data_IF_968317960781
#
_entry.id   IF_968317960781
#
_cell.length_a   1.000
_cell.length_b   1.000
_cell.length_c   1.000
_cell.angle_alpha   90.00
_cell.angle_beta   90.00
_cell.angle_gamma   90.00
#
_symmetry.space_group_name_H-M   'P 1'
#
loop_
_entity.id
_entity.type
_entity.pdbx_description
1 polymer ?
#
# COMPACT_ATOMS: atom_id res chain seq x y z
N UNK A 1 3.42 -6.59 29.04
CA UNK A 1 3.33 -5.14 28.64
C UNK A 1 4.48 -4.63 28.06
N UNK A 2 5.66 -4.72 29.37
CA UNK A 2 7.14 -4.42 29.24
C UNK A 2 7.77 -5.00 28.05
N UNK A 3 7.84 -6.44 27.26
CA UNK A 3 8.40 -6.93 26.51
C UNK A 3 8.07 -6.42 25.59
N UNK A 4 6.64 -6.32 25.08
CA UNK A 4 5.95 -5.21 23.81
C UNK A 4 6.50 -4.24 23.73
N UNK A 5 6.45 -3.32 25.17
CA UNK A 5 6.82 -2.41 25.21
C UNK A 5 8.46 -2.08 24.11
N UNK A 6 9.12 -3.17 24.84
CA UNK A 6 11.09 -2.96 24.39
C UNK A 6 10.95 -3.42 22.87
N UNK A 7 10.25 -4.44 22.38
CA UNK A 7 10.45 -4.81 21.12
C UNK A 7 9.74 -3.13 20.27
N UNK A 8 8.68 -2.92 20.81
CA UNK A 8 8.43 -1.43 19.31
C UNK A 8 9.55 -0.51 19.92
N UNK A 9 10.18 -0.11 21.15
CA UNK A 9 10.99 0.33 21.01
C UNK A 9 12.20 0.20 20.09
N UNK A 10 12.44 -1.05 19.75
CA UNK A 10 13.57 -1.93 18.96
C UNK A 10 13.22 -1.15 17.17
N UNK A 11 11.92 -1.31 17.04
CA UNK A 11 11.51 -1.48 15.48
C UNK A 11 11.43 0.56 15.32
N UNK A 12 11.00 0.99 16.42
CA UNK A 12 10.60 2.13 16.12
C UNK A 12 12.28 2.89 15.65
N UNK A 13 13.18 2.72 16.84
CA UNK A 13 14.69 3.02 16.04
C UNK A 13 15.32 2.82 14.89
N UNK A 14 14.71 1.33 14.52
CA UNK A 14 15.09 0.82 13.05
C UNK A 14 14.39 1.41 11.68
N UNK A 15 13.09 2.21 12.38
CA UNK A 15 12.22 2.98 11.21
C UNK A 15 13.07 4.76 11.32
N UNK A 16 13.37 5.04 12.05
CA UNK A 16 14.27 6.32 12.54
C UNK A 16 15.52 6.27 11.86
N UNK A 17 16.44 5.25 11.95
CA UNK A 17 17.76 4.81 11.21
C UNK A 17 17.24 4.90 9.24
N UNK A 18 16.12 3.84 8.95
CA UNK A 18 15.82 4.21 7.88
C UNK A 18 15.43 5.44 7.51
N UNK A 19 14.64 6.41 7.92
CA UNK A 19 14.18 7.64 7.49
C UNK A 19 15.29 8.55 7.28
N UNK A 20 16.37 8.52 7.84
CA UNK A 20 17.57 8.77 8.06
C UNK A 20 18.65 8.84 7.09
N UNK A 21 18.33 7.67 6.65
CA UNK A 21 19.39 6.97 5.31
C UNK A 21 18.40 7.19 4.25
N UNK A 22 17.44 7.31 4.20
CA UNK A 22 16.46 7.70 2.96
C UNK A 22 16.78 9.24 2.78
N UNK A 23 16.95 10.11 4.05
CA UNK A 23 16.81 11.35 3.39
C UNK A 23 17.92 11.95 2.86
N UNK A 24 18.91 10.92 3.60
CA UNK A 24 20.60 11.21 2.64
C UNK A 24 20.42 10.27 0.77
N UNK A 25 19.48 9.98 0.55
CA UNK A 25 19.80 9.64 -0.39
C UNK A 25 18.31 10.49 -1.42
N UNK A 26 17.96 11.03 -0.79
CA UNK A 26 16.50 12.11 -1.51
C UNK A 26 16.14 13.02 -0.93
N UNK A 27 17.13 14.14 -1.50
CA UNK A 27 17.69 15.40 -0.79
C UNK A 27 16.28 15.93 -1.10
N UNK A 28 15.15 15.99 -2.23
CA UNK A 28 13.56 16.64 -2.19
C UNK A 28 12.99 15.97 -1.14
N UNK A 29 13.12 15.07 -0.31
CA UNK A 29 12.24 14.80 0.81
C UNK A 29 12.75 14.57 1.90
N UNK A 30 14.50 15.42 2.34
CA UNK A 30 15.24 15.01 3.09
C UNK A 30 14.39 16.05 4.27
N UNK A 31 14.09 17.10 4.24
CA UNK A 31 13.57 17.73 5.33
C UNK A 31 12.23 17.18 6.58
N UNK A 32 11.35 17.21 5.50
CA UNK A 32 9.98 16.10 5.66
C UNK A 32 10.32 14.59 6.63
N UNK A 33 11.66 13.80 5.63
CA UNK A 33 11.60 12.34 6.40
C UNK A 33 12.44 12.79 7.89
N UNK A 34 13.30 13.94 7.76
CA UNK A 34 13.95 14.13 9.11
C UNK A 34 13.07 14.59 10.49
N UNK A 35 12.02 15.66 9.75
CA UNK A 35 10.82 15.80 10.38
C UNK A 35 10.24 14.91 11.22
N UNK A 36 10.11 13.73 10.24
CA UNK A 36 9.62 12.43 10.63
C UNK A 36 10.55 11.68 11.57
N UNK A 37 11.33 11.21 11.46
CA UNK A 37 12.24 10.78 12.19
C UNK A 37 12.32 11.51 13.37
N UNK A 38 12.68 12.46 13.64
CA UNK A 38 12.19 13.66 15.32
C UNK A 38 11.11 12.73 15.93
N UNK A 39 10.20 13.07 15.21
CA UNK A 39 8.53 12.92 15.86
C UNK A 39 8.64 11.58 16.69
N UNK A 40 9.23 10.47 15.46
CA UNK A 40 8.87 9.14 15.89
C UNK A 40 10.60 8.93 17.24
N UNK A 41 11.31 9.15 17.11
CA UNK A 41 12.35 9.63 17.97
C UNK A 41 12.16 10.24 19.04
N UNK A 42 11.02 10.75 19.26
CA UNK A 42 10.27 11.99 20.64
C UNK A 42 8.88 11.14 20.97
N UNK A 43 8.40 10.36 20.34
CA UNK A 43 7.71 9.08 21.29
C UNK A 43 8.31 7.87 21.76
N UNK A 44 9.22 7.56 20.75
CA UNK A 44 10.07 6.58 21.50
C UNK A 44 10.97 7.08 22.79
N UNK A 45 11.22 8.03 22.69
CA UNK A 45 12.38 8.47 23.84
C UNK A 45 10.91 8.18 25.38
N UNK A 46 9.71 8.64 24.87
CA UNK A 46 8.48 8.57 26.04
C UNK A 46 8.34 7.22 26.53
N UNK A 47 8.28 6.33 25.29
CA UNK A 47 7.98 4.79 25.07
C UNK A 47 9.17 4.04 25.96
N UNK A 48 10.19 4.93 26.25
CA UNK A 48 11.44 3.80 26.86
C UNK A 48 11.25 4.51 28.12
N UNK A 49 10.86 5.90 28.76
CA UNK A 49 10.96 6.12 29.97
C UNK A 49 9.45 5.42 30.36
N UNK A 50 8.38 5.57 30.06
CA UNK A 50 7.09 4.71 30.30
C UNK A 50 7.24 3.16 30.86
N UNK A 51 8.28 2.16 30.13
CA UNK A 51 8.65 1.44 30.17
C UNK A 51 9.70 1.24 31.52
N UNK A 52 10.25 1.62 31.54
CA UNK A 52 11.26 1.83 32.52
C UNK A 52 10.40 2.29 34.25
N UNK A 53 9.24 2.89 33.97
CA UNK A 53 8.36 3.06 34.95
C UNK A 53 7.82 2.29 35.37
N UNK A 54 7.20 1.46 34.30
CA UNK A 54 6.21 0.28 34.15
C UNK A 54 7.24 -1.19 34.74
N UNK A 55 8.54 -0.80 34.05
CA UNK A 55 9.69 -2.40 35.29
C UNK A 55 9.69 -2.19 36.49
N UNK A 56 9.77 -0.38 37.42
CA UNK A 56 9.70 -0.29 38.21
C UNK A 56 8.70 -0.41 39.09
N UNK A 57 7.73 -0.15 38.76
CA UNK A 57 6.46 -0.44 39.26
C UNK A 57 5.10 -1.11 38.39
N UNK A 58 5.23 -2.31 38.10
CA UNK A 58 5.03 -3.06 37.26
C UNK A 58 3.09 -3.57 37.76
N UNK A 59 2.56 -3.17 39.11
CA UNK A 59 1.05 -3.57 39.29
C UNK A 59 0.53 -2.72 39.52
N UNK A 60 1.72 -0.93 39.71
CA UNK A 60 0.60 0.59 39.68
C UNK A 60 -0.28 0.59 38.36
N UNK A 61 -1.57 0.67 38.58
CA UNK A 61 -2.30 1.11 37.31
C UNK A 61 -2.03 2.60 36.43
N UNK A 62 -1.22 3.62 37.27
CA UNK A 62 -0.81 4.59 36.40
C UNK A 62 0.23 4.50 35.55
N UNK A 63 1.25 3.58 35.63
CA UNK A 63 2.87 2.86 35.35
C UNK A 63 1.64 2.50 33.96
N UNK A 64 1.20 1.51 34.04
CA UNK A 64 0.47 0.62 32.83
C UNK A 64 -0.40 1.36 32.14
N UNK A 65 -0.81 2.36 32.75
CA UNK A 65 -1.86 3.21 32.08
C UNK A 65 -0.86 4.41 30.86
N UNK A 66 0.08 4.76 31.72
CA UNK A 66 1.64 6.04 31.08
C UNK A 66 1.79 4.88 30.54
N UNK A 67 2.72 3.54 29.96
CA UNK A 67 2.48 2.69 29.12
C UNK A 67 2.26 2.10 27.88
N UNK A 68 0.86 1.78 27.88
CA UNK A 68 -0.06 1.74 26.94
C UNK A 68 -0.13 3.28 26.39
N UNK A 69 -0.29 4.21 27.23
CA UNK A 69 -0.82 6.09 26.13
C UNK A 69 0.89 6.12 25.48
N UNK A 70 1.73 6.08 25.85
CA UNK A 70 2.79 5.57 25.19
C UNK A 70 3.20 4.88 23.80
N UNK A 71 2.85 3.62 24.20
CA UNK A 71 2.61 2.99 22.57
C UNK A 71 1.24 3.28 21.66
N UNK A 72 0.62 3.79 22.48
CA UNK A 72 -0.69 4.46 21.36
C UNK A 72 0.00 5.54 20.80
N UNK A 73 0.45 6.47 21.32
CA UNK A 73 0.95 7.78 19.89
C UNK A 73 2.41 7.10 19.80
N UNK A 74 2.99 6.21 20.54
CA UNK A 74 4.12 6.20 19.48
C UNK A 74 4.00 4.77 18.22
N UNK A 75 2.35 4.17 17.71
CA UNK A 75 1.81 3.74 16.94
C UNK A 75 0.97 5.05 16.18
N UNK A 76 0.54 6.34 16.58
CA UNK A 76 0.08 7.15 15.51
C UNK A 76 1.26 7.95 14.90
N UNK A 77 2.22 8.00 16.06
CA UNK A 77 3.66 8.63 14.87
C UNK A 77 4.05 8.04 14.05
N UNK A 78 4.32 6.87 13.96
CA UNK A 78 5.05 5.50 13.08
C UNK A 78 3.70 5.38 11.80
N UNK A 79 2.70 5.61 12.43
CA UNK A 79 2.47 4.98 11.14
C UNK A 79 1.53 6.58 10.33
N UNK A 80 1.84 7.92 10.71
CA UNK A 80 1.57 9.00 10.28
C UNK A 80 3.10 9.54 9.28
N UNK A 81 4.19 8.85 9.77
CA UNK A 81 4.98 9.11 9.47
C UNK A 81 5.26 7.76 7.88
N UNK A 82 4.92 7.07 7.95
CA UNK A 82 5.30 5.91 7.21
C UNK A 82 4.10 5.60 6.08
N UNK A 83 2.70 6.95 6.34
CA UNK A 83 1.21 6.58 5.02
C UNK A 83 1.74 6.70 3.95
N UNK A 84 2.30 7.91 3.68
CA UNK A 84 2.90 8.08 2.06
C UNK A 84 3.41 7.01 1.47
N UNK A 85 4.02 6.19 1.93
CA UNK A 85 4.95 5.21 1.72
C UNK A 85 4.59 4.01 1.48
N UNK A 86 3.37 3.81 2.43
CA UNK A 86 2.23 2.83 2.28
C UNK A 86 1.27 3.21 1.26
N UNK A 87 0.79 4.70 0.79
CA UNK A 87 -0.01 4.44 -0.15
C UNK A 87 0.88 4.41 -1.35
N UNK A 88 2.19 4.85 -1.21
CA UNK A 88 2.85 4.63 -2.62
C UNK A 88 3.13 2.89 -3.25
N UNK A 89 3.42 2.21 -1.88
CA UNK A 89 3.62 0.45 -2.36
C UNK A 89 1.88 0.37 -2.74
N UNK A 90 0.70 0.37 -2.07
CA UNK A 90 -0.42 0.16 -2.19
C UNK A 90 -0.63 0.67 -3.86
N UNK A 91 -0.31 1.75 -4.42
CA UNK A 91 -0.58 2.24 -5.42
C UNK A 91 0.45 1.02 -6.36
N UNK A 92 1.88 0.74 -6.38
CA UNK A 92 2.49 -0.03 -6.87
C UNK A 92 1.80 -1.54 -7.41
N UNK A 93 1.18 -1.86 -6.12
CA UNK A 93 0.74 -3.31 -6.22
C UNK A 93 -0.70 -3.27 -7.16
N UNK A 94 -1.40 -2.27 -6.75
CA UNK A 94 -2.54 -2.12 -7.96
C UNK A 94 -2.71 -2.16 -9.46
N UNK A 95 -1.65 -1.29 -9.74
CA UNK A 95 -1.06 -0.97 -10.88
C UNK A 95 -0.35 -2.10 -11.40
N UNK A 96 0.63 -3.24 -10.72
CA UNK A 96 0.71 -4.47 -10.83
C UNK A 96 -0.15 -5.66 -11.35
N UNK A 97 -1.05 -5.45 -10.28
CA UNK A 97 -1.98 -6.40 -10.47
C UNK A 97 -3.17 -6.07 -11.88
N UNK A 98 -3.78 -4.93 -11.80
CA UNK A 98 -4.06 -4.11 -13.20
C UNK A 98 -3.38 -4.57 -14.44
N UNK A 99 -2.41 -4.53 -14.73
CA UNK A 99 -1.06 -5.11 -15.60
C UNK A 99 -1.72 -6.29 -15.98
N UNK A 100 -1.34 -7.57 -14.80
CA UNK A 100 -1.69 -9.06 -14.99
C UNK A 100 -3.12 -9.12 -15.58
N UNK A 101 -3.80 -8.19 -14.56
CA UNK A 101 -5.50 -8.68 -15.13
C UNK A 101 -5.85 -8.69 -16.68
N UNK A 102 -4.64 -7.26 -17.02
CA UNK A 102 -5.09 -6.85 -18.55
C UNK A 102 -4.04 -7.66 -19.58
N UNK A 103 -3.01 -8.25 -19.29
CA UNK A 103 -2.60 -9.48 -19.68
C UNK A 103 -3.32 -11.05 -19.87
N UNK A 104 -3.69 -11.59 -18.59
CA UNK A 104 -4.38 -12.53 -18.59
C UNK A 104 -5.79 -12.18 -19.66
N UNK A 105 -6.28 -11.67 -19.84
CA UNK A 105 -7.71 -11.00 -20.42
C UNK A 105 -7.30 -11.08 -21.81
N UNK A 106 -6.09 -10.43 -22.31
CA UNK A 106 -5.84 -10.35 -23.62
C UNK A 106 -5.54 -12.44 -24.09
N UNK A 107 -4.61 -12.89 -23.06
CA UNK A 107 -4.49 -14.14 -23.77
C UNK A 107 -5.74 -15.01 -23.37
N UNK A 108 -6.41 -14.97 -22.32
CA UNK A 108 -7.65 -15.41 -22.64
C UNK A 108 -8.63 -15.52 -23.77
N UNK A 109 -8.62 -13.93 -24.47
CA UNK A 109 -9.18 -13.91 -25.34
C UNK A 109 -8.27 -14.51 -27.03
N UNK A 110 -7.32 -14.31 -26.93
CA UNK A 110 -6.33 -15.29 -27.74
C UNK A 110 -6.77 -16.82 -27.95
N UNK A 111 -6.70 -17.35 -26.58
CA UNK A 111 -6.90 -18.60 -26.57
C UNK A 111 -8.23 -19.35 -26.74
N UNK A 112 -9.08 -18.49 -26.75
CA UNK A 112 -10.51 -18.31 -26.87
C UNK A 112 -10.64 -18.75 -28.44
N UNK A 113 -10.54 -17.39 -28.80
CA UNK A 113 -10.59 -17.46 -30.56
C UNK A 113 -9.57 -18.52 -31.41
N UNK A 114 -8.17 -19.26 -30.73
CA UNK A 114 -7.66 -20.08 -31.13
C UNK A 114 -8.54 -21.29 -31.06
N UNK A 115 -9.48 -21.56 -30.29
CA UNK A 115 -10.29 -22.62 -29.88
C UNK A 115 -11.60 -22.65 -30.81
N UNK A 116 -11.89 -21.97 -31.40
CA UNK A 116 -13.20 -21.48 -31.73
C UNK A 116 -13.53 -22.57 -33.04
N UNK A 117 -12.43 -23.09 -33.82
CA UNK A 117 -12.77 -24.13 -34.78
C UNK A 117 -12.58 -25.42 -34.17
N UNK A 118 -11.84 -25.89 -33.45
CA UNK A 118 -12.36 -27.19 -32.46
C UNK A 118 -14.10 -27.06 -32.29
N UNK A 119 -14.60 -25.91 -31.55
CA UNK A 119 -16.37 -26.12 -30.95
C UNK A 119 -17.16 -26.49 -32.00
N UNK A 120 -17.97 -27.44 -31.72
CA UNK A 120 -18.92 -28.06 -32.60
C UNK A 120 -20.00 -27.34 -32.51
N UNK A 121 -20.41 -26.56 -31.38
CA UNK A 121 -21.44 -26.31 -31.20
C UNK A 121 -21.48 -24.99 -31.74
N UNK A 122 -22.97 -24.00 -32.49
CA UNK A 122 -22.80 -23.12 -33.19
C UNK A 122 -23.03 -22.28 -32.12
N UNK A 123 -23.92 -22.21 -31.13
CA UNK A 123 -24.75 -21.76 -29.94
C UNK A 123 -23.12 -21.19 -28.91
N UNK A 124 -22.58 -22.44 -28.51
CA UNK A 124 -21.36 -21.92 -27.94
C UNK A 124 -20.14 -20.70 -27.91
N UNK A 125 -20.17 -21.38 -29.59
CA UNK A 125 -19.62 -20.83 -30.85
C UNK A 125 -19.82 -19.05 -30.16
N UNK A 126 -20.94 -18.94 -30.68
CA UNK A 126 -21.37 -17.18 -30.56
C UNK A 126 -21.34 -17.03 -29.03
N UNK A 127 -21.65 -17.38 -28.13
CA UNK A 127 -21.43 -16.91 -26.63
C UNK A 127 -20.09 -16.58 -26.46
N UNK A 128 -19.43 -17.56 -26.86
CA UNK A 128 -17.50 -17.14 -26.38
C UNK A 128 -17.26 -15.78 -27.24
N UNK A 129 -17.84 -15.83 -28.66
CA UNK A 129 -17.33 -14.34 -29.36
C UNK A 129 -17.68 -13.53 -28.46
N UNK A 130 -18.82 -13.19 -28.28
CA UNK A 130 -19.86 -12.26 -27.46
C UNK A 130 -19.20 -11.97 -26.07
N UNK A 131 -18.86 -13.09 -25.24
CA UNK A 131 -17.94 -12.82 -23.97
C UNK A 131 -16.60 -12.14 -24.25
N UNK A 132 -15.52 -12.67 -25.49
CA UNK A 132 -14.51 -12.05 -26.14
C UNK A 132 -14.59 -10.76 -26.45
N UNK A 133 -15.69 -10.34 -26.76
CA UNK A 133 -15.97 -9.03 -27.30
C UNK A 133 -15.91 -8.18 -26.14
N UNK A 134 -16.80 -8.27 -25.15
CA UNK A 134 -17.08 -7.46 -24.01
C UNK A 134 -16.07 -7.52 -23.52
N UNK A 135 -15.53 -8.52 -22.81
CA UNK A 135 -13.96 -8.17 -22.49
C UNK A 135 -12.72 -7.82 -23.14
N UNK A 136 -12.75 -7.58 -24.49
CA UNK A 136 -11.40 -7.20 -25.39
C UNK A 136 -12.30 -5.86 -25.20
N UNK A 137 -13.27 -5.16 -25.01
CA UNK A 137 -13.66 -3.76 -24.88
C UNK A 137 -13.14 -3.41 -23.67
N UNK A 138 -12.99 -3.74 -22.34
CA UNK A 138 -12.69 -3.89 -20.78
C UNK A 138 -10.68 -3.07 -21.01
N UNK A 139 -10.33 -4.36 -22.11
CA UNK A 139 -8.63 -4.18 -21.91
C UNK A 139 -8.02 -2.61 -22.42
N UNK A 140 -8.83 -1.80 -23.27
CA UNK A 140 -7.81 -0.73 -23.56
C UNK A 140 -8.28 0.46 -22.69
N UNK A 141 -9.21 0.93 -22.19
CA UNK A 141 -9.85 1.16 -20.76
C UNK A 141 -8.47 0.98 -19.81
N UNK A 142 -8.60 0.10 -19.20
CA UNK A 142 -8.07 -0.33 -18.62
C UNK A 142 -6.66 -0.07 -18.53
N UNK A 143 -5.69 -0.60 -19.43
CA UNK A 143 -4.31 -0.31 -19.79
C UNK A 143 -3.99 1.35 -20.03
N UNK A 144 -5.38 2.58 -20.30
CA UNK A 144 -5.20 3.64 -20.48
C UNK A 144 -5.11 4.32 -18.59
N UNK A 145 -5.78 4.18 -17.75
CA UNK A 145 -5.85 4.11 -16.38
C UNK A 145 -4.68 3.42 -16.12
N UNK A 146 -3.63 2.44 -16.31
CA UNK A 146 -2.68 2.23 -15.61
C UNK A 146 -1.92 3.31 -16.14
N UNK A 147 -1.76 3.35 -17.76
CA UNK A 147 -0.58 4.80 -17.90
C UNK A 147 -1.05 6.22 -17.56
N UNK A 148 -2.18 6.38 -17.20
CA UNK A 148 -2.33 7.67 -16.82
C UNK A 148 -1.97 7.84 -15.11
N UNK A 149 -2.38 6.73 -14.25
CA UNK A 149 -1.58 6.29 -13.08
C UNK A 149 -0.23 7.02 -12.92
N UNK A 150 0.40 5.78 -13.99
CA UNK A 150 2.17 6.09 -14.09
C UNK A 150 2.34 7.14 -14.49
N UNK A 151 1.76 8.28 -15.35
CA UNK A 151 2.02 10.01 -15.29
C UNK A 151 1.45 10.19 -14.42
N UNK A 152 1.01 10.40 -13.51
CA UNK A 152 0.65 11.34 -12.23
C UNK A 152 1.51 11.52 -11.75
N UNK A 153 1.94 13.12 -11.40
CA UNK A 153 2.86 13.19 -10.97
C UNK A 153 2.74 14.30 -9.90
N UNK A 154 1.43 14.85 -8.91
CA UNK A 154 0.64 15.40 -8.24
C UNK A 154 -0.30 14.73 -7.73
N UNK A 155 -0.42 14.86 -6.12
CA UNK A 155 -1.38 13.97 -5.58
C UNK A 155 -2.69 13.94 -5.84
N UNK A 156 -3.66 15.07 -6.38
CA UNK A 156 -4.48 15.18 -7.31
C UNK A 156 -4.80 14.10 -8.19
N UNK A 157 -3.68 13.91 -8.96
CA UNK A 157 -3.45 13.05 -10.53
C UNK A 157 -3.93 11.85 -9.84
N UNK A 158 -2.73 11.57 -8.89
CA UNK A 158 -2.48 10.19 -8.55
C UNK A 158 -3.95 9.83 -7.77
N UNK A 159 -4.89 10.37 -7.09
CA UNK A 159 -5.87 9.62 -6.29
C UNK A 159 -7.05 9.35 -7.80
N UNK A 160 -7.01 10.83 -8.57
CA UNK A 160 -7.95 10.57 -9.92
C UNK A 160 -7.79 9.07 -10.56
N UNK A 161 -6.23 9.18 -10.45
CA UNK A 161 -5.68 8.08 -11.61
C UNK A 161 -6.04 6.59 -10.94
N UNK A 162 -5.82 6.59 -9.37
CA UNK A 162 -6.41 5.35 -8.68
C UNK A 162 -7.75 4.82 -8.13
N UNK A 163 -8.71 6.47 -8.10
CA UNK A 163 -10.19 6.31 -8.69
C UNK A 163 -10.48 5.31 -9.94
N UNK A 164 -9.90 5.66 -10.61
CA UNK A 164 -9.97 5.41 -12.38
C UNK A 164 -9.79 3.80 -12.31
N UNK A 165 -8.25 3.44 -11.67
CA UNK A 165 -8.05 1.88 -11.79
C UNK A 165 -8.56 0.77 -11.04
N UNK A 166 -9.67 1.66 -9.77
CA UNK A 166 -9.91 0.65 -9.51
C UNK A 166 -11.03 0.31 -9.95
N UNK A 167 -12.21 1.18 -10.46
CA UNK A 167 -13.64 1.40 -11.29
C UNK A 167 -13.23 0.67 -12.20
N UNK A 168 -12.03 0.42 -12.78
CA UNK A 168 -11.51 0.03 -13.81
C UNK A 168 -11.57 -1.54 -14.06
N UNK A 169 -11.00 -1.45 -13.06
CA UNK A 169 -10.11 -3.41 -12.44
C UNK A 169 -11.78 -3.97 -12.06
N UNK A 170 -12.44 -3.40 -11.22
CA UNK A 170 -13.95 -3.88 -10.95
C UNK A 170 -14.98 -3.90 -12.06
N UNK A 171 -14.24 -4.10 -13.44
CA UNK A 171 -15.39 -4.24 -14.04
C UNK A 171 -14.79 -5.04 -15.39
N UNK A 172 -13.27 -5.74 -14.73
CA UNK A 172 -13.19 -7.04 -16.10
C UNK A 172 -13.35 -8.22 -14.91
N UNK A 173 -13.42 -7.67 -13.76
CA UNK A 173 -13.57 -9.10 -12.65
C UNK A 173 -15.06 -9.43 -13.06
#
# INVERSE_FOLDING_TARGET
MVRQGENAIRHSRLLVEQMEAEADRAPERRDRLLDAARSVAQATSRMIDATKECQVHPQAAESQVALRSAAEKLVTVTSEATSEEQSKRTMEHLEQAAKQAAAAATQTIAAANACQPYIQSKTVTETLIIECTETAERVPPLIASIRESQAARSPSEKFRAQSNLIRDTTQVS
#
